data_IF_966989360216
#
_entry.id   IF_966989360216
#
_cell.length_a   1.000
_cell.length_b   1.000
_cell.length_c   1.000
_cell.angle_alpha   90.00
_cell.angle_beta   90.00
_cell.angle_gamma   90.00
#
_symmetry.space_group_name_H-M   'P 1'
#
loop_
_entity.id
_entity.type
_entity.pdbx_description
1 polymer ?
#
# COMPACT_ATOMS: atom_id res chain seq x y z
N UNK A 1 -5.28 -23.19 -16.24
CA UNK A 1 -5.92 -22.67 -15.38
C UNK A 1 -6.37 -22.80 -13.90
N UNK A 2 -6.93 -24.36 -13.27
CA UNK A 2 -6.85 -25.22 -11.92
C UNK A 2 -6.01 -24.49 -11.05
N UNK A 3 -4.65 -24.45 -11.24
CA UNK A 3 -3.75 -23.91 -10.43
C UNK A 3 -3.79 -22.43 -9.71
N UNK A 4 -4.29 -21.40 -11.36
CA UNK A 4 -4.21 -20.24 -10.45
C UNK A 4 -5.40 -20.17 -9.57
N UNK A 5 -6.42 -20.51 -10.16
CA UNK A 5 -7.98 -20.41 -8.96
C UNK A 5 -7.68 -21.06 -7.76
N UNK A 6 -6.73 -21.56 -7.64
CA UNK A 6 -6.49 -22.31 -6.15
C UNK A 6 -5.42 -21.54 -5.54
N UNK A 7 -4.40 -20.92 -6.32
CA UNK A 7 -3.83 -19.75 -5.17
C UNK A 7 -4.65 -18.95 -5.26
N UNK A 8 -5.23 -18.27 -6.02
CA UNK A 8 -6.38 -16.92 -5.94
C UNK A 8 -6.86 -17.14 -4.46
N UNK A 9 -7.50 -18.55 -4.10
CA UNK A 9 -8.15 -18.72 -3.25
C UNK A 9 -7.67 -18.43 -1.83
N UNK A 10 -6.09 -19.80 -1.98
CA UNK A 10 -5.77 -19.65 -0.76
C UNK A 10 -5.26 -18.42 -0.23
N UNK A 11 -4.71 -17.39 -1.14
CA UNK A 11 -4.37 -16.15 -0.92
C UNK A 11 -5.09 -15.26 -0.63
N UNK A 12 -6.61 -15.38 -1.07
CA UNK A 12 -7.59 -14.60 -0.49
C UNK A 12 -8.51 -15.00 0.87
N UNK A 13 -8.31 -16.37 1.36
CA UNK A 13 -8.67 -16.86 2.65
C UNK A 13 -7.42 -16.61 3.34
N UNK A 14 -5.86 -16.49 3.59
CA UNK A 14 -5.06 -15.38 4.29
C UNK A 14 -5.28 -14.15 3.96
N UNK A 15 -5.79 -13.45 3.29
CA UNK A 15 -6.21 -12.44 3.31
C UNK A 15 -7.21 -11.64 4.23
N UNK A 16 -8.52 -12.53 3.85
CA UNK A 16 -9.48 -12.84 5.03
C UNK A 16 -9.41 -12.66 6.07
N UNK A 17 -8.88 -13.47 6.67
CA UNK A 17 -8.38 -14.39 7.90
C UNK A 17 -7.65 -13.23 8.85
N UNK A 18 -6.44 -12.25 8.43
CA UNK A 18 -5.61 -11.23 8.81
C UNK A 18 -5.60 -10.33 8.29
N UNK A 19 -6.90 -9.71 7.82
CA UNK A 19 -7.55 -8.37 7.04
C UNK A 19 -7.09 -7.20 7.80
N UNK A 20 -6.10 -6.20 7.70
CA UNK A 20 -5.87 -5.68 8.50
C UNK A 20 -6.92 -4.53 9.23
N UNK A 21 -8.06 -3.64 8.04
CA UNK A 21 -8.82 -3.15 8.67
C UNK A 21 -9.98 -4.00 9.37
N UNK A 22 -9.48 -5.23 9.90
CA UNK A 22 -10.39 -5.87 11.11
C UNK A 22 -9.56 -6.01 12.56
N UNK A 23 -8.01 -5.43 12.24
CA UNK A 23 -7.45 -5.13 13.43
C UNK A 23 -7.79 -4.59 14.55
N UNK A 24 -7.43 -4.16 15.55
CA UNK A 24 -8.34 -3.40 16.75
C UNK A 24 -7.85 -1.95 16.32
N UNK A 25 -6.37 -2.11 16.40
CA UNK A 25 -6.24 -0.30 16.23
C UNK A 25 -6.81 0.38 15.07
N UNK A 26 -7.33 -0.17 13.66
CA UNK A 26 -7.65 0.33 12.66
C UNK A 26 -9.28 0.30 13.00
N UNK A 27 -9.95 -0.79 13.39
CA UNK A 27 -11.19 -0.81 14.05
C UNK A 27 -11.75 0.75 15.25
N UNK A 28 -10.89 0.97 15.94
CA UNK A 28 -10.33 2.22 16.90
C UNK A 28 -9.99 3.39 16.09
N UNK A 29 -9.71 3.21 15.29
CA UNK A 29 -9.28 4.45 14.20
C UNK A 29 -10.44 4.54 13.54
N UNK A 30 -11.16 4.03 12.95
CA UNK A 30 -12.34 4.33 12.05
C UNK A 30 -13.06 4.78 13.08
N UNK A 31 -13.60 4.08 14.48
CA UNK A 31 -14.59 4.94 15.31
C UNK A 31 -14.57 5.83 16.19
N UNK A 32 -12.95 6.58 15.40
CA UNK A 32 -12.45 7.64 16.35
C UNK A 32 -12.02 7.89 17.99
N UNK A 33 -11.94 6.25 18.30
CA UNK A 33 -11.34 6.05 19.94
C UNK A 33 -9.81 6.48 20.08
N UNK A 34 -9.20 6.18 18.89
CA UNK A 34 -7.73 6.22 19.08
C UNK A 34 -7.40 8.08 19.93
N UNK A 35 -6.92 8.08 21.02
CA UNK A 35 -5.42 9.15 21.37
C UNK A 35 -4.91 9.85 20.91
N UNK A 36 -4.61 11.04 20.77
CA UNK A 36 -3.86 11.88 20.30
C UNK A 36 -2.37 11.24 20.57
N UNK A 37 -2.22 10.72 21.71
CA UNK A 37 -0.73 10.09 21.71
C UNK A 37 -0.68 8.64 21.39
N UNK A 38 -1.57 7.99 20.90
CA UNK A 38 -1.55 6.85 20.39
C UNK A 38 -1.52 7.29 19.07
N UNK A 39 -1.90 8.46 18.02
CA UNK A 39 -1.89 8.56 16.71
C UNK A 39 0.10 8.68 16.90
N UNK A 40 0.63 9.98 17.53
CA UNK A 40 1.39 10.58 17.60
C UNK A 40 2.46 9.13 17.24
N UNK A 41 2.14 8.32 18.72
CA UNK A 41 3.16 7.01 18.58
C UNK A 41 3.07 6.17 17.43
N UNK A 42 1.84 5.74 16.48
CA UNK A 42 1.74 5.41 15.06
C UNK A 42 2.12 5.98 14.59
N UNK A 43 2.66 7.49 14.11
CA UNK A 43 3.15 8.37 13.25
C UNK A 43 4.33 8.40 12.82
N UNK A 44 5.22 8.07 14.46
CA UNK A 44 6.51 7.56 14.04
C UNK A 44 6.89 6.66 14.43
N UNK A 45 6.27 5.67 14.72
CA UNK A 45 6.88 4.11 14.48
C UNK A 45 6.55 3.56 12.81
N UNK A 46 5.43 3.86 12.36
CA UNK A 46 4.56 3.74 11.08
C UNK A 46 5.87 4.45 9.85
N UNK A 47 6.38 5.74 10.45
CA UNK A 47 7.37 6.30 9.30
C UNK A 47 8.51 5.78 9.03
N UNK A 48 8.82 5.00 9.54
CA UNK A 48 9.83 3.81 8.41
C UNK A 48 9.40 3.04 7.85
N UNK A 49 8.46 2.25 7.48
CA UNK A 49 7.55 1.62 6.32
C UNK A 49 7.09 2.52 5.37
N UNK A 50 6.78 3.83 5.75
CA UNK A 50 6.51 4.53 4.88
C UNK A 50 8.06 5.12 3.85
N UNK A 51 8.81 5.36 4.42
CA UNK A 51 9.94 5.58 3.89
C UNK A 51 10.83 4.10 3.62
N UNK A 52 10.45 2.86 3.50
CA UNK A 52 10.48 1.69 2.65
C UNK A 52 9.67 1.82 1.63
N UNK A 53 8.50 1.71 1.26
CA UNK A 53 7.66 1.62 0.85
C UNK A 53 8.01 1.86 -0.51
N UNK A 54 8.67 2.94 -1.09
CA UNK A 54 8.83 3.34 -2.53
C UNK A 54 10.12 2.63 -2.94
N UNK A 55 10.85 2.12 -1.91
CA UNK A 55 12.01 0.89 -2.22
C UNK A 55 11.33 -0.59 -2.50
N UNK A 56 10.78 -0.92 -2.17
CA UNK A 56 9.73 -2.11 -2.58
C UNK A 56 8.93 -2.07 -3.60
N UNK A 57 8.44 -0.85 -3.72
CA UNK A 57 7.50 -0.67 -5.25
C UNK A 57 8.68 -0.36 -6.23
N UNK A 58 9.67 0.00 -6.45
CA UNK A 58 10.95 -0.02 -7.06
C UNK A 58 11.27 -1.61 -7.35
N UNK A 59 11.71 -2.35 -6.31
CA UNK A 59 12.16 -3.84 -6.61
C UNK A 59 10.88 -4.09 -7.25
N UNK A 60 10.03 -4.38 -7.01
CA UNK A 60 8.63 -4.97 -7.42
C UNK A 60 8.65 -4.31 -8.74
N UNK A 61 8.60 -3.27 -9.20
CA UNK A 61 8.92 -2.64 -10.70
C UNK A 61 9.55 -2.96 -11.54
N UNK A 62 11.35 -3.26 -11.21
CA UNK A 62 11.98 -3.79 -11.67
C UNK A 62 11.81 -5.17 -12.25
N UNK A 63 11.45 -6.28 -11.32
CA UNK A 63 11.27 -7.61 -11.64
C UNK A 63 9.65 -7.75 -12.23
N UNK A 64 8.88 -6.46 -12.63
CA UNK A 64 7.53 -6.82 -13.28
C UNK A 64 8.01 -7.22 -14.63
N UNK A 65 7.71 -7.60 -15.56
CA UNK A 65 7.43 -8.41 -16.54
C UNK A 65 7.02 -7.00 -17.56
N UNK A 66 7.84 -6.73 -18.92
CA UNK A 66 6.73 -5.87 -19.60
C UNK A 66 5.84 -6.53 -20.53
N UNK A 67 4.68 -6.69 -20.27
CA UNK A 67 3.36 -7.28 -21.13
C UNK A 67 2.97 -6.45 -21.92
N UNK A 68 3.10 -6.62 -22.95
CA UNK A 68 3.06 -5.98 -24.20
C UNK A 68 1.50 -6.06 -24.32
N UNK A 69 0.15 -5.27 -23.93
CA UNK A 69 -1.13 -5.55 -23.68
C UNK A 69 -1.61 -5.11 -24.87
N UNK A 70 -1.45 -6.38 -26.35
CA UNK A 70 -2.24 -5.82 -27.40
C UNK A 70 -3.60 -5.55 -27.17
N UNK A 71 -3.96 -5.85 -26.20
CA UNK A 71 -5.62 -5.36 -25.94
C UNK A 71 -5.81 -3.86 -26.06
N UNK A 72 -6.69 -3.56 -27.20
CA UNK A 72 -7.23 -2.30 -27.15
C UNK A 72 -8.46 -2.40 -25.76
N UNK A 73 -8.55 -2.85 -25.00
CA UNK A 73 -9.24 -2.62 -23.85
C UNK A 73 -8.71 -1.95 -22.82
N UNK A 74 -7.91 -0.73 -23.08
CA UNK A 74 -7.57 0.42 -22.12
C UNK A 74 -7.10 -0.41 -21.00
N UNK A 75 -6.74 -1.25 -20.59
CA UNK A 75 -6.49 -2.33 -19.29
C UNK A 75 -5.12 -1.52 -18.84
N UNK A 76 -4.58 -0.99 -17.69
CA UNK A 76 -3.62 -0.70 -17.14
C UNK A 76 -2.67 -2.25 -17.37
N UNK A 77 -1.11 -2.27 -17.26
CA UNK A 77 -0.51 -3.31 -17.01
C UNK A 77 -0.30 -3.65 -15.77
N UNK A 78 0.16 -4.92 -15.41
CA UNK A 78 0.26 -4.84 -13.53
C UNK A 78 1.78 -3.62 -13.39
N UNK A 79 2.75 -3.60 -14.82
CA UNK A 79 3.47 -3.06 -14.55
C UNK A 79 3.90 -1.13 -14.48
N UNK A 80 2.17 -0.77 -14.99
CA UNK A 80 2.25 0.43 -15.07
C UNK A 80 0.93 0.91 -13.75
N UNK A 81 0.48 0.13 -13.12
CA UNK A 81 0.13 0.24 -11.63
C UNK A 81 1.11 0.79 -10.81
N UNK A 82 1.78 -0.33 -10.67
CA UNK A 82 3.10 -0.17 -9.76
C UNK A 82 3.80 0.86 -10.16
N UNK A 83 4.25 1.03 -11.05
CA UNK A 83 4.73 2.22 -11.39
C UNK A 83 3.99 3.54 -11.17
N UNK A 84 2.54 3.91 -11.27
CA UNK A 84 1.59 4.50 -10.66
C UNK A 84 1.64 4.60 -9.30
N UNK A 85 1.72 3.59 -8.60
CA UNK A 85 2.17 3.83 -6.58
C UNK A 85 3.31 4.60 -6.60
N UNK A 86 4.25 3.60 -7.48
CA UNK A 86 5.71 4.42 -7.10
C UNK A 86 5.78 5.93 -7.26
N UNK A 87 5.14 6.24 -8.08
CA UNK A 87 5.31 7.61 -8.67
C UNK A 87 4.42 8.59 -7.62
N UNK A 88 3.46 7.90 -6.96
CA UNK A 88 2.81 8.61 -5.44
C UNK A 88 3.68 8.84 -4.32
N UNK A 89 4.29 7.42 -4.11
CA UNK A 89 5.65 7.76 -3.24
C UNK A 89 6.17 8.49 -3.33
N UNK A 90 6.82 8.66 -4.56
CA UNK A 90 8.06 9.60 -4.83
C UNK A 90 8.44 10.90 -5.34
N UNK A 91 7.49 10.66 -5.75
CA UNK A 91 6.74 12.13 -7.20
C UNK A 91 6.46 13.43 -6.37
N UNK A 92 7.07 14.24 -6.64
CA UNK A 92 6.37 15.96 -6.37
C UNK A 92 6.49 16.15 -4.72
N UNK A 93 6.09 17.15 -4.41
CA UNK A 93 6.01 17.67 -2.90
C UNK A 93 4.82 17.14 -2.34
N UNK A 94 3.59 16.63 -2.64
CA UNK A 94 2.60 16.12 -1.91
C UNK A 94 2.90 14.10 -2.33
N UNK A 95 4.39 13.95 -2.34
CA UNK A 95 4.74 12.21 -2.26
C UNK A 95 4.01 11.95 -0.70
N UNK A 96 3.46 10.31 -0.79
CA UNK A 96 3.46 9.98 0.45
C UNK A 96 4.53 10.30 2.15
N UNK A 97 5.24 10.33 1.94
CA UNK A 97 6.51 10.52 2.97
C UNK A 97 6.20 12.06 3.06
N UNK A 98 6.40 12.72 2.34
CA UNK A 98 6.05 14.06 2.28
C UNK A 98 4.47 14.08 2.95
N UNK A 99 3.45 13.75 3.18
CA UNK A 99 1.95 14.09 3.39
C UNK A 99 1.90 13.30 4.85
N UNK A 100 2.48 11.97 4.91
CA UNK A 100 3.18 11.60 6.20
C UNK A 100 3.55 12.32 7.68
N UNK A 101 4.73 13.26 6.83
CA UNK A 101 4.85 14.13 7.84
C UNK A 101 4.50 14.90 8.30
N UNK A 102 3.22 16.10 7.11
CA UNK A 102 2.76 16.48 7.50
C UNK A 102 1.13 16.24 8.31
N UNK A 103 0.56 15.08 8.19
CA UNK A 103 0.48 13.95 9.14
C UNK A 103 0.30 14.23 10.86
N UNK A 104 2.10 13.97 10.93
CA UNK A 104 2.80 13.61 11.79
C UNK A 104 3.21 15.16 12.76
N UNK A 105 3.17 16.12 12.35
CA UNK A 105 3.77 16.91 12.60
C UNK A 105 2.15 17.78 12.94
N UNK A 106 1.17 17.60 12.89
CA UNK A 106 -0.13 18.33 12.98
C UNK A 106 -0.81 17.62 14.08
N UNK A 107 0.07 16.68 15.12
CA UNK A 107 -0.32 16.30 16.06
C UNK A 107 0.03 16.08 16.84
#
# INVERSE_FOLDING_TARGET
MTTNIKLKQEINAIISAKHLLKHPFYVAWTDGKLTKEQLRHYAEQYFYNVLAEPTYLSAVHFNTPHVHSESNSGDISVRQEVLKNLIDEEHGDNNHPALWKKFAFAL
#
